data_IF_136501001823
#
_entry.id   IF_136501001823
#
_cell.length_a   1.000
_cell.length_b   1.000
_cell.length_c   1.000
_cell.angle_alpha   90.00
_cell.angle_beta   90.00
_cell.angle_gamma   90.00
#
_symmetry.space_group_name_H-M   'P 1'
#
loop_
_entity.id
_entity.type
_entity.pdbx_description
1 polymer ?
#
# COMPACT_ATOMS: atom_id res chain seq x y z
N UNK A 1 24.87 20.54 23.57
CA UNK A 1 23.96 20.03 22.70
C UNK A 1 22.80 19.66 22.83
N UNK A 2 21.30 20.61 22.66
CA UNK A 2 20.23 19.69 23.12
C UNK A 2 19.45 18.86 22.45
N UNK A 3 19.99 17.51 23.47
CA UNK A 3 19.15 15.97 22.80
C UNK A 3 17.80 16.36 22.59
N UNK A 4 17.80 16.39 20.66
CA UNK A 4 16.14 16.06 20.36
C UNK A 4 16.24 15.00 20.43
N UNK A 5 14.56 14.98 20.95
CA UNK A 5 13.69 13.58 21.17
C UNK A 5 12.77 13.17 20.01
N UNK A 6 12.73 12.15 19.74
CA UNK A 6 11.58 12.04 18.35
C UNK A 6 10.47 11.53 19.09
N UNK A 7 9.52 12.17 18.18
CA UNK A 7 7.80 11.99 18.60
C UNK A 7 7.59 10.53 18.89
N UNK A 8 8.28 9.75 18.25
CA UNK A 8 8.01 8.45 19.42
C UNK A 8 8.31 7.85 20.85
N UNK A 9 9.82 8.69 20.61
CA UNK A 9 10.48 8.85 21.65
C UNK A 9 9.61 9.72 22.91
N UNK A 10 9.07 10.48 22.07
CA UNK A 10 7.61 11.65 23.42
C UNK A 10 6.79 10.43 23.67
N UNK A 11 6.48 10.20 22.59
CA UNK A 11 5.33 9.10 23.42
C UNK A 11 5.55 8.07 24.12
N UNK A 12 6.58 7.32 23.83
CA UNK A 12 7.09 6.54 25.02
C UNK A 12 7.35 6.67 26.71
N UNK A 13 7.92 7.93 26.72
CA UNK A 13 8.40 8.48 27.69
C UNK A 13 7.07 8.91 27.90
N UNK A 14 5.72 9.47 27.89
CA UNK A 14 4.35 10.26 27.99
C UNK A 14 3.73 8.94 29.00
N UNK A 15 3.95 7.85 27.47
CA UNK A 15 3.40 6.37 27.99
C UNK A 15 4.02 5.61 29.38
N UNK A 16 5.29 6.21 29.82
CA UNK A 16 5.84 5.51 30.84
C UNK A 16 5.51 6.41 31.98
N UNK A 17 5.35 7.65 31.67
CA UNK A 17 5.28 8.64 32.81
C UNK A 17 3.60 8.49 33.34
N UNK A 18 2.45 7.99 32.64
CA UNK A 18 1.36 7.68 32.50
C UNK A 18 1.04 6.31 33.44
N UNK A 19 2.09 5.28 33.46
CA UNK A 19 1.70 4.16 33.56
C UNK A 19 1.67 4.11 35.28
N UNK A 20 0.45 3.38 35.52
CA UNK A 20 0.48 2.90 37.02
C UNK A 20 1.51 2.83 38.03
N UNK A 21 2.12 3.41 38.96
CA UNK A 21 2.95 2.90 39.92
C UNK A 21 4.12 3.81 39.28
N UNK A 22 4.51 4.13 38.24
CA UNK A 22 5.84 5.47 37.86
C UNK A 22 5.33 6.54 38.23
N UNK A 23 6.14 7.55 38.71
CA UNK A 23 6.16 8.39 38.93
C UNK A 23 7.06 10.22 37.90
N UNK A 24 5.91 10.75 37.62
CA UNK A 24 6.55 11.92 37.01
C UNK A 24 8.05 12.21 37.02
N UNK A 25 8.66 12.27 38.40
CA UNK A 25 9.33 13.12 38.68
C UNK A 25 10.49 11.64 38.58
N UNK A 26 10.82 10.37 38.31
CA UNK A 26 11.34 9.40 38.16
C UNK A 26 11.54 9.10 37.07
N UNK A 27 10.67 9.33 35.87
CA UNK A 27 10.68 9.07 34.46
C UNK A 27 11.59 10.39 33.90
N UNK A 28 11.36 11.68 34.28
CA UNK A 28 11.71 12.96 34.09
C UNK A 28 13.23 12.60 34.41
N UNK A 29 14.20 12.13 35.93
CA UNK A 29 15.28 11.61 36.02
C UNK A 29 15.79 10.79 35.33
N UNK A 30 15.16 9.40 34.72
CA UNK A 30 15.62 8.74 34.16
C UNK A 30 15.43 9.25 32.53
N UNK A 31 15.51 9.86 32.08
CA UNK A 31 15.39 10.83 30.50
C UNK A 31 16.32 11.85 30.67
N UNK A 32 16.51 12.32 31.71
CA UNK A 32 17.70 13.76 31.68
C UNK A 32 16.96 14.88 30.98
N UNK A 33 15.56 14.93 31.43
CA UNK A 33 14.71 15.82 31.23
C UNK A 33 13.90 16.82 32.60
N UNK A 34 13.29 17.98 32.72
CA UNK A 34 12.56 18.45 33.62
C UNK A 34 10.72 17.80 33.47
N UNK A 35 10.77 17.55 34.51
CA UNK A 35 9.02 17.65 35.11
C UNK A 35 7.82 18.42 33.82
N UNK A 36 8.67 19.57 34.19
CA UNK A 36 7.76 20.87 33.14
C UNK A 36 7.80 20.14 31.19
N UNK A 37 8.90 19.31 31.07
CA UNK A 37 9.15 19.10 29.75
C UNK A 37 8.29 18.12 29.26
N UNK A 38 7.85 17.16 30.57
CA UNK A 38 6.94 15.90 30.63
C UNK A 38 5.54 16.17 30.58
N UNK A 39 5.29 17.25 31.08
CA UNK A 39 3.71 18.04 31.25
C UNK A 39 3.32 19.13 30.45
N UNK A 40 4.54 19.44 29.50
CA UNK A 40 4.44 20.42 27.68
C UNK A 40 4.31 19.82 26.94
N UNK A 41 4.63 18.02 27.06
CA UNK A 41 4.39 17.10 26.33
C UNK A 41 3.15 16.04 26.07
N UNK A 42 2.89 16.29 27.19
CA UNK A 42 1.68 15.78 27.86
C UNK A 42 0.21 16.39 27.09
N UNK A 43 0.73 17.68 27.10
CA UNK A 43 -0.89 18.65 26.74
C UNK A 43 -0.45 18.61 25.41
N UNK A 44 0.49 18.71 24.33
CA UNK A 44 0.98 19.01 22.82
C UNK A 44 0.62 17.18 22.06
N UNK A 45 0.74 16.67 22.91
CA UNK A 45 0.93 15.15 22.15
C UNK A 45 -0.43 14.17 23.21
N UNK A 46 -0.96 14.55 23.75
CA UNK A 46 -2.43 14.19 24.52
C UNK A 46 -2.95 13.23 23.63
N UNK A 47 -3.57 11.89 23.49
CA UNK A 47 -4.15 11.61 22.60
C UNK A 47 -3.76 10.97 21.36
N UNK A 48 -2.18 11.54 21.16
CA UNK A 48 -1.59 11.26 19.77
C UNK A 48 -1.61 9.66 19.50
N UNK A 49 -1.60 8.89 20.74
CA UNK A 49 -1.67 7.38 20.44
C UNK A 49 -2.67 6.84 19.80
N UNK A 50 -4.03 7.53 19.94
CA UNK A 50 -4.97 6.85 19.54
C UNK A 50 -5.54 7.86 18.20
N UNK A 51 -5.16 9.03 18.04
CA UNK A 51 -5.06 9.19 16.38
C UNK A 51 -4.26 8.40 15.58
N UNK A 52 -2.93 8.23 16.07
CA UNK A 52 -2.13 7.35 15.24
C UNK A 52 -3.25 5.72 15.01
N UNK A 53 -3.36 5.31 15.77
CA UNK A 53 -4.16 3.90 15.68
C UNK A 53 -5.29 3.96 15.20
N UNK A 54 -6.15 5.44 14.92
CA UNK A 54 -6.99 5.29 14.22
C UNK A 54 -7.11 5.71 12.90
N UNK A 55 -5.63 6.22 12.46
CA UNK A 55 -4.72 6.88 11.11
C UNK A 55 -4.25 5.25 10.47
N UNK A 56 -3.78 4.53 11.21
CA UNK A 56 -3.27 3.10 10.91
C UNK A 56 -4.25 2.44 10.64
N UNK A 57 -5.34 1.81 11.27
CA UNK A 57 -6.11 1.25 10.61
C UNK A 57 -7.19 2.27 9.58
N UNK A 58 -7.39 3.28 9.14
CA UNK A 58 -7.77 3.95 8.31
C UNK A 58 -6.68 3.58 7.04
N UNK A 59 -5.18 3.69 7.23
CA UNK A 59 -5.15 3.41 5.87
C UNK A 59 -4.77 1.97 5.99
N UNK A 60 -4.54 1.12 6.87
CA UNK A 60 -5.14 -0.16 6.49
C UNK A 60 -6.30 -0.55 5.59
N UNK A 61 -7.14 -0.23 6.30
CA UNK A 61 -8.98 -0.18 5.24
C UNK A 61 -8.35 -0.27 3.91
N UNK A 62 -8.06 1.28 3.66
CA UNK A 62 -7.62 2.03 2.15
C UNK A 62 -6.73 1.23 1.65
N UNK A 63 -5.92 0.70 2.03
CA UNK A 63 -4.26 -0.19 1.14
C UNK A 63 -5.38 -1.60 1.03
N UNK A 64 -6.46 -2.42 1.65
CA UNK A 64 -6.73 -3.18 1.28
C UNK A 64 -8.14 -2.90 0.43
N UNK A 65 -8.74 -1.94 0.32
CA UNK A 65 -9.54 -1.45 -1.10
C UNK A 65 -8.65 -1.46 -2.09
N UNK A 66 -7.64 -0.64 -2.16
CA UNK A 66 -6.57 -0.42 -3.27
C UNK A 66 -6.39 -1.80 -3.57
N UNK A 67 -5.73 -2.83 -3.39
CA UNK A 67 -5.66 -3.79 -3.63
C UNK A 67 -6.58 -4.58 -4.35
N UNK A 68 -7.82 -4.78 -4.18
CA UNK A 68 -9.23 -5.26 -4.25
C UNK A 68 -9.16 -4.31 -5.67
N UNK A 69 -9.30 -3.40 -6.45
CA UNK A 69 -9.59 -2.59 -6.73
C UNK A 69 -8.44 -2.67 -8.26
N UNK A 70 -7.03 -2.91 -7.87
CA UNK A 70 -5.80 -3.20 -8.58
C UNK A 70 -6.19 -4.10 -8.98
N UNK A 71 -6.42 -5.93 -8.40
CA UNK A 71 -6.67 -6.61 -8.69
C UNK A 71 -8.02 -7.10 -10.12
N UNK A 72 -9.13 -6.23 -9.37
CA UNK A 72 -10.26 -6.44 -10.33
C UNK A 72 -9.88 -5.80 -11.69
N UNK A 73 -8.84 -4.81 -11.64
CA UNK A 73 -8.38 -4.14 -12.63
C UNK A 73 -7.74 -4.94 -13.56
N UNK A 74 -6.19 -5.67 -12.56
CA UNK A 74 -5.58 -6.19 -13.57
C UNK A 74 -6.33 -7.43 -14.44
N UNK A 75 -7.52 -8.31 -13.63
CA UNK A 75 -8.19 -9.24 -14.17
C UNK A 75 -8.83 -9.00 -15.42
N UNK A 76 -9.93 -7.56 -15.36
CA UNK A 76 -10.30 -7.03 -16.66
C UNK A 76 -9.18 -6.75 -17.98
N UNK A 77 -7.94 -6.27 -17.50
CA UNK A 77 -6.61 -6.12 -18.29
C UNK A 77 -6.59 -7.25 -19.42
N UNK A 78 -6.15 -8.03 -18.20
CA UNK A 78 -6.21 -9.69 -18.59
C UNK A 78 -6.80 -10.13 -19.60
N UNK A 79 -8.57 -9.94 -19.53
CA UNK A 79 -9.46 -10.91 -20.22
C UNK A 79 -9.67 -9.65 -21.83
N UNK A 80 -9.46 -8.40 -21.59
CA UNK A 80 -9.22 -7.71 -22.76
C UNK A 80 -7.96 -7.91 -23.67
N UNK A 81 -6.92 -8.28 -22.80
CA UNK A 81 -5.76 -8.78 -23.80
C UNK A 81 -5.47 -9.71 -24.32
N UNK A 82 -6.63 -10.80 -23.79
CA UNK A 82 -7.12 -12.54 -24.48
C UNK A 82 -7.79 -11.88 -25.65
N UNK A 83 -8.85 -11.45 -25.39
CA UNK A 83 -9.81 -11.04 -26.45
C UNK A 83 -8.78 -10.13 -27.64
N UNK A 84 -8.51 -9.37 -27.79
CA UNK A 84 -7.39 -8.79 -28.60
C UNK A 84 -6.59 -9.56 -29.49
N UNK A 85 -5.86 -10.63 -28.83
CA UNK A 85 -4.87 -11.91 -28.95
C UNK A 85 -6.10 -12.73 -30.24
N UNK A 86 -6.87 -13.04 -29.63
CA UNK A 86 -7.91 -13.73 -30.70
C UNK A 86 -8.33 -13.39 -31.47
N UNK A 87 -8.66 -11.85 -32.05
CA UNK A 87 -9.11 -11.03 -33.09
C UNK A 87 -7.74 -11.14 -33.92
N UNK A 88 -6.22 -10.32 -33.46
CA UNK A 88 -5.68 -10.85 -34.41
C UNK A 88 -4.76 -11.88 -35.04
N UNK A 89 -5.20 -13.26 -34.11
CA UNK A 89 -5.32 -14.24 -34.37
C UNK A 89 -6.09 -14.71 -35.59
N UNK A 90 -7.30 -14.45 -35.47
CA UNK A 90 -8.72 -14.79 -36.67
C UNK A 90 -7.69 -14.16 -37.92
N UNK A 91 -7.75 -12.81 -37.94
CA UNK A 91 -7.24 -11.65 -39.04
C UNK A 91 -5.95 -12.39 -39.70
N UNK A 92 -4.90 -12.92 -38.88
CA UNK A 92 -3.90 -13.94 -39.45
C UNK A 92 -4.37 -14.88 -40.56
N UNK A 93 -5.46 -15.56 -39.97
CA UNK A 93 -6.04 -16.67 -40.23
C UNK A 93 -6.43 -16.03 -41.72
N UNK A 94 -7.08 -15.06 -41.79
CA UNK A 94 -7.93 -14.50 -43.36
C UNK A 94 -6.73 -14.38 -44.65
N UNK A 95 -5.38 -14.00 -44.14
CA UNK A 95 -4.48 -13.37 -44.87
C UNK A 95 -3.66 -14.63 -45.39
N UNK A 96 -3.90 -16.01 -45.01
CA UNK A 96 -3.36 -17.17 -45.65
C UNK A 96 -3.67 -17.54 -46.86
N UNK A 97 -2.85 -17.87 -48.11
CA UNK A 97 -3.93 -18.15 -49.14
C UNK A 97 -3.83 -19.26 -49.08
N UNK A 98 -5.43 -19.50 -49.46
CA UNK A 98 -5.86 -20.95 -49.53
C UNK A 98 -5.33 -21.36 -51.10
N UNK A 99 -4.50 -22.29 -50.78
CA UNK A 99 -3.64 -22.87 -51.80
C UNK A 99 -4.35 -24.12 -52.81
N UNK A 100 -5.27 -22.76 -53.78
CA UNK A 100 -6.31 -23.57 -54.41
C UNK A 100 -5.64 -24.69 -55.67
N UNK A 101 -5.83 -26.00 -55.45
CA UNK A 101 -5.20 -26.91 -56.69
C UNK A 101 -5.77 -26.67 -57.31
N UNK A 102 -5.28 -25.64 -58.60
CA UNK A 102 -4.96 -25.21 -59.96
C UNK A 102 -3.39 -26.19 -60.10
N UNK A 103 -3.55 -27.11 -60.48
CA UNK A 103 -3.05 -27.56 -61.64
C UNK A 103 -3.73 -27.87 -62.63
N UNK A 104 -3.63 -26.82 -63.35
CA UNK A 104 -4.41 -26.60 -65.49
C UNK A 104 -3.80 -27.74 -66.27
N UNK A 105 -4.62 -28.27 -66.88
CA UNK A 105 -4.61 -28.69 -68.51
C UNK A 105 -3.36 -29.50 -68.22
N UNK A 106 -3.65 -30.96 -69.45
CA UNK A 106 -4.08 -31.15 -70.58
C UNK A 106 -4.53 -32.60 -71.34
N UNK A 107 -5.66 -32.45 -71.72
CA UNK A 107 -5.83 -33.20 -73.10
C UNK A 107 -5.63 -32.70 -74.15
N UNK A 108 -5.14 -33.24 -75.49
CA UNK A 108 -5.99 -34.99 -76.06
C UNK A 108 -5.11 -35.58 -76.85
N UNK A 109 -5.33 -36.34 -77.35
CA UNK A 109 -5.31 -36.82 -78.62
C UNK A 109 -6.00 -37.99 -78.11
#
# INVERSE_FOLDING_TARGET
MKKRFTIDQIIKILAEAETPGNSVAATARKYGISEQTIYRWRQKYRGFSASEAKRLKALEEENARLKRLLAEKELEIQALTEILKKQLDQEKLKIIPQRSGQKNRSLPK
#
